data_IF_519680613448
#
_entry.id   IF_519680613448
#
_cell.length_a   1.000
_cell.length_b   1.000
_cell.length_c   1.000
_cell.angle_alpha   90.00
_cell.angle_beta   90.00
_cell.angle_gamma   90.00
#
_symmetry.space_group_name_H-M   'P 1'
#
loop_
_entity.id
_entity.type
_entity.pdbx_description
1 polymer ?
#
# COMPACT_ATOMS: atom_id res chain seq x y z
N UNK A 1 -11.99 -1.03 -29.53
CA UNK A 1 -11.21 -2.17 -28.72
C UNK A 1 -12.82 -2.45 -27.41
N UNK A 2 -13.74 -3.40 -27.22
CA UNK A 2 -14.35 -3.49 -26.30
C UNK A 2 -13.45 -3.86 -25.01
N UNK A 3 -13.47 -2.87 -24.40
CA UNK A 3 -12.93 -2.63 -23.18
C UNK A 3 -13.99 -4.22 -22.24
N UNK A 4 -13.61 -4.99 -22.17
CA UNK A 4 -13.67 -6.31 -21.21
C UNK A 4 -13.33 -6.02 -19.97
N UNK A 5 -13.69 -5.00 -19.00
CA UNK A 5 -13.40 -5.41 -18.11
C UNK A 5 -13.32 -5.92 -16.75
N UNK A 6 -13.90 -6.78 -17.45
CA UNK A 6 -14.69 -8.04 -16.72
C UNK A 6 -14.19 -9.57 -16.65
N UNK A 7 -13.32 -9.76 -17.68
CA UNK A 7 -12.79 -10.88 -17.95
C UNK A 7 -11.24 -10.53 -17.65
N UNK A 8 -10.48 -10.68 -16.09
CA UNK A 8 -9.13 -10.24 -15.47
C UNK A 8 -8.39 -11.38 -16.38
N UNK A 9 -8.57 -12.14 -17.33
CA UNK A 9 -7.44 -13.34 -17.50
C UNK A 9 -6.48 -13.08 -18.87
N UNK A 10 -7.65 -11.93 -19.40
CA UNK A 10 -6.93 -11.30 -20.98
C UNK A 10 -6.38 -9.98 -20.59
N UNK A 11 -5.99 -10.00 -19.33
CA UNK A 11 -5.22 -8.34 -19.17
C UNK A 11 -3.62 -8.48 -19.23
N UNK A 12 -2.95 -9.83 -19.52
CA UNK A 12 -1.49 -9.61 -19.60
C UNK A 12 -1.76 -9.70 -21.02
N UNK A 13 -1.80 -8.30 -21.68
CA UNK A 13 -1.23 -8.09 -23.00
C UNK A 13 0.15 -8.57 -23.34
N UNK A 14 0.59 -9.10 -24.33
CA UNK A 14 1.97 -9.48 -24.96
C UNK A 14 3.28 -8.45 -24.16
N UNK A 15 2.53 -7.42 -24.33
CA UNK A 15 3.45 -5.91 -24.01
C UNK A 15 4.02 -6.13 -22.30
N UNK A 16 3.04 -6.73 -21.72
CA UNK A 16 3.31 -6.73 -20.00
C UNK A 16 3.95 -7.69 -20.09
N UNK A 17 3.43 -9.00 -20.34
CA UNK A 17 4.62 -10.15 -20.07
C UNK A 17 5.77 -9.85 -20.57
N UNK A 18 6.45 -9.62 -21.70
CA UNK A 18 7.60 -9.12 -22.08
C UNK A 18 8.40 -8.12 -21.60
N UNK A 19 7.66 -7.21 -20.55
CA UNK A 19 8.17 -6.31 -19.63
C UNK A 19 8.39 -7.05 -18.15
N UNK A 20 7.22 -7.70 -17.72
CA UNK A 20 7.80 -8.56 -16.94
C UNK A 20 8.91 -9.48 -16.87
N UNK A 21 8.80 -10.18 -18.22
CA UNK A 21 10.09 -11.11 -18.29
C UNK A 21 11.20 -10.32 -18.63
N UNK A 22 11.67 -9.71 -19.25
CA UNK A 22 12.61 -8.51 -19.47
C UNK A 22 13.64 -7.96 -17.98
N UNK A 23 12.71 -7.66 -17.32
CA UNK A 23 12.85 -6.64 -15.87
C UNK A 23 12.90 -7.91 -14.19
N UNK A 24 12.00 -8.72 -14.66
CA UNK A 24 12.22 -9.41 -13.34
C UNK A 24 13.72 -9.46 -12.73
N UNK A 25 14.05 -10.45 -13.39
CA UNK A 25 15.22 -10.75 -12.82
C UNK A 25 16.52 -9.91 -12.32
N UNK A 26 16.53 -8.56 -12.91
CA UNK A 26 17.00 -7.54 -12.84
C UNK A 26 16.29 -7.18 -11.49
N UNK A 27 15.28 -7.02 -11.18
CA UNK A 27 14.18 -6.93 -10.29
C UNK A 27 14.32 -7.14 -8.57
N UNK A 28 14.74 -8.59 -9.47
CA UNK A 28 15.07 -9.73 -8.13
C UNK A 28 16.63 -8.68 -7.30
N UNK A 29 17.22 -9.16 -8.58
CA UNK A 29 18.62 -8.92 -7.62
C UNK A 29 18.58 -7.90 -7.31
N UNK A 30 18.39 -6.85 -7.49
CA UNK A 30 18.18 -5.17 -7.09
C UNK A 30 17.80 -5.60 -5.74
N UNK A 31 16.38 -5.83 -5.73
CA UNK A 31 15.51 -6.47 -4.27
C UNK A 31 16.61 -6.89 -3.40
N UNK A 32 17.47 -8.36 -4.09
CA UNK A 32 18.24 -8.93 -2.75
C UNK A 32 19.51 -8.21 -2.74
N UNK A 33 20.19 -7.53 -3.19
CA UNK A 33 21.02 -6.63 -2.91
C UNK A 33 20.93 -5.68 -1.69
N UNK A 34 19.38 -4.79 -2.01
CA UNK A 34 19.11 -4.13 -1.01
C UNK A 34 18.50 -4.64 0.33
N UNK A 35 18.34 -6.18 0.52
CA UNK A 35 18.09 -6.94 1.95
C UNK A 35 19.26 -7.24 1.91
N UNK A 36 20.36 -8.02 1.67
CA UNK A 36 21.60 -8.18 1.82
C UNK A 36 22.25 -6.59 3.06
N UNK A 37 21.87 -5.73 2.29
CA UNK A 37 22.82 -4.30 2.59
C UNK A 37 21.53 -3.38 3.12
N UNK A 38 20.68 -3.90 3.96
CA UNK A 38 19.46 -3.23 4.34
C UNK A 38 20.12 -1.46 4.88
N UNK A 39 20.85 -1.96 5.97
CA UNK A 39 21.75 -0.86 7.13
C UNK A 39 22.14 0.19 6.21
N UNK A 40 23.09 -0.12 5.06
CA UNK A 40 24.31 0.51 4.26
C UNK A 40 22.67 1.64 3.48
N UNK A 41 21.79 0.56 2.91
CA UNK A 41 20.69 1.17 2.44
C UNK A 41 19.99 2.71 3.09
N UNK A 42 19.59 2.16 4.39
CA UNK A 42 18.50 3.43 5.39
C UNK A 42 19.84 4.03 5.60
N UNK A 43 20.96 4.33 6.09
CA UNK A 43 21.54 5.40 6.08
C UNK A 43 22.60 6.30 4.94
N UNK A 44 22.30 5.25 3.53
CA UNK A 44 22.89 6.17 2.37
C UNK A 44 21.69 7.24 2.28
N UNK A 45 19.97 6.57 2.27
CA UNK A 45 19.03 6.96 1.80
C UNK A 45 19.13 8.27 3.02
N UNK A 46 18.47 8.24 4.40
CA UNK A 46 18.63 9.46 5.38
C UNK A 46 20.11 10.53 5.18
N UNK A 47 20.87 10.27 4.55
CA UNK A 47 22.45 11.37 4.27
C UNK A 47 21.34 11.72 3.06
N UNK A 48 21.66 11.18 2.41
CA UNK A 48 20.87 12.10 1.09
C UNK A 48 19.68 12.46 1.28
N UNK A 49 18.46 12.25 1.47
CA UNK A 49 17.56 12.90 1.81
C UNK A 49 17.86 14.24 2.37
N UNK A 50 18.70 14.03 3.34
CA UNK A 50 18.71 15.36 4.62
C UNK A 50 19.52 16.32 4.10
N UNK A 51 20.49 15.76 2.85
CA UNK A 51 21.64 17.46 1.40
C UNK A 51 19.99 17.71 1.11
N UNK A 52 19.30 17.10 0.45
CA UNK A 52 18.07 17.68 -0.37
C UNK A 52 17.60 18.14 0.19
N UNK A 53 17.27 18.38 1.57
CA UNK A 53 17.01 19.42 2.55
C UNK A 53 15.27 19.18 3.04
N UNK A 54 15.13 17.82 2.70
CA UNK A 54 13.93 16.95 3.59
C UNK A 54 14.54 16.65 5.04
N UNK A 55 13.34 16.86 6.09
CA UNK A 55 13.65 16.60 7.51
C UNK A 55 13.24 15.16 7.36
N UNK A 56 14.58 14.27 7.79
CA UNK A 56 14.21 13.33 8.22
C UNK A 56 14.67 12.27 9.06
N UNK A 57 13.59 11.55 9.69
CA UNK A 57 13.57 10.44 11.08
C UNK A 57 12.89 9.07 10.60
N UNK A 58 13.70 8.38 11.52
CA UNK A 58 14.27 6.84 11.40
C UNK A 58 13.62 6.47 12.57
N UNK A 59 12.14 5.75 12.69
CA UNK A 59 11.98 5.00 13.40
C UNK A 59 11.63 3.42 13.84
N UNK A 60 12.10 3.35 14.67
CA UNK A 60 12.55 1.79 14.75
C UNK A 60 11.28 1.06 15.25
N UNK A 61 9.89 1.40 15.54
CA UNK A 61 8.61 1.14 15.98
C UNK A 61 7.13 2.08 15.38
N UNK A 62 6.75 1.07 15.70
CA UNK A 62 5.25 1.94 15.11
C UNK A 62 4.89 3.00 15.85
N UNK A 63 5.07 3.13 17.28
CA UNK A 63 4.77 3.40 18.18
C UNK A 63 5.90 4.89 18.41
N UNK A 64 7.09 5.05 17.74
CA UNK A 64 8.36 5.99 17.73
C UNK A 64 7.72 6.75 16.83
N UNK A 65 7.17 6.00 14.92
CA UNK A 65 6.44 6.90 13.98
C UNK A 65 5.69 7.67 14.34
N UNK A 66 4.63 7.18 15.48
CA UNK A 66 3.37 7.61 16.01
C UNK A 66 3.83 8.89 16.79
N UNK A 67 5.02 9.14 17.30
CA UNK A 67 5.45 10.04 18.06
C UNK A 67 5.98 11.35 17.38
N UNK A 68 6.63 10.42 16.83
CA UNK A 68 7.27 11.34 15.11
C UNK A 68 6.27 12.42 14.71
N UNK A 69 5.36 11.75 13.72
CA UNK A 69 3.98 12.22 13.35
C UNK A 69 3.68 13.46 14.31
N UNK A 70 3.12 13.04 15.21
CA UNK A 70 2.43 14.07 15.97
C UNK A 70 2.97 15.12 16.59
N UNK A 71 3.87 15.78 16.54
CA UNK A 71 5.76 15.95 17.01
C UNK A 71 5.18 16.93 15.67
N UNK A 72 5.71 16.47 14.21
CA UNK A 72 5.77 16.82 13.14
C UNK A 72 4.09 17.66 12.53
N UNK A 73 3.23 17.35 13.02
CA UNK A 73 2.07 17.44 12.89
C UNK A 73 1.56 18.94 13.53
N UNK A 74 1.89 19.05 14.92
CA UNK A 74 1.90 20.21 15.51
C UNK A 74 0.41 20.62 16.30
N UNK A 75 -0.10 21.96 16.02
CA UNK A 75 -1.25 22.44 16.36
C UNK A 75 -2.17 21.98 15.49
N UNK A 76 -2.36 21.42 14.05
CA UNK A 76 -2.69 20.94 13.03
C UNK A 76 -3.16 20.11 13.17
N UNK A 77 -5.30 20.08 12.98
CA UNK A 77 -6.32 19.41 13.25
C UNK A 77 -6.70 18.98 12.13
N UNK A 78 -6.12 19.03 10.77
CA UNK A 78 -6.75 18.61 9.82
C UNK A 78 -5.59 17.80 8.78
N UNK A 79 -5.29 16.85 8.70
CA UNK A 79 -4.84 16.03 7.36
C UNK A 79 -5.44 15.62 5.97
N UNK A 80 -4.63 16.26 4.56
CA UNK A 80 -4.95 15.67 3.60
C UNK A 80 -4.42 13.97 3.25
N UNK A 81 -4.72 13.44 3.16
CA UNK A 81 -3.95 12.25 2.58
C UNK A 81 -4.77 11.19 1.45
N UNK A 82 -3.46 10.43 0.60
CA UNK A 82 -3.50 10.22 -0.46
C UNK A 82 -2.72 8.73 -0.34
N UNK A 83 -2.83 7.44 -0.70
CA UNK A 83 -2.22 6.73 -0.92
C UNK A 83 -1.48 6.05 0.42
N UNK A 84 -1.72 6.12 1.18
CA UNK A 84 -0.62 5.53 2.17
C UNK A 84 -1.01 4.58 2.71
N UNK A 85 -0.39 3.23 2.31
CA UNK A 85 -0.39 2.04 2.65
C UNK A 85 0.47 1.94 4.37
N UNK A 86 1.38 2.69 4.09
CA UNK A 86 2.48 2.89 5.67
C UNK A 86 1.11 3.36 6.70
N UNK A 87 0.73 3.89 6.22
CA UNK A 87 -0.11 4.70 7.38
C UNK A 87 -1.19 3.63 7.85
N UNK A 88 -2.13 3.03 7.10
CA UNK A 88 -3.29 1.57 7.83
C UNK A 88 -1.66 0.31 8.42
N UNK A 89 -0.87 0.38 8.09
CA UNK A 89 0.24 -0.74 8.27
C UNK A 89 0.42 -0.30 10.17
N UNK A 90 1.00 1.11 10.09
CA UNK A 90 1.97 1.16 11.70
C UNK A 90 0.48 1.33 11.99
N UNK A 91 -0.81 1.58 11.91
CA UNK A 91 -1.96 1.89 12.66
C UNK A 91 -2.41 3.65 13.04
N UNK A 92 -1.57 4.32 12.68
CA UNK A 92 -1.68 5.94 12.63
C UNK A 92 -2.93 6.41 12.68
N UNK A 93 -3.60 5.75 11.58
CA UNK A 93 -5.00 6.45 11.35
C UNK A 93 -5.81 6.48 12.89
N UNK A 94 -5.74 5.49 13.22
CA UNK A 94 -6.80 4.66 14.38
C UNK A 94 -6.03 6.27 15.83
N UNK A 95 -4.95 5.96 15.74
CA UNK A 95 -4.33 6.76 16.45
C UNK A 95 -4.60 8.30 16.68
N UNK A 96 -4.73 8.52 15.23
CA UNK A 96 -4.83 10.20 14.14
C UNK A 96 -6.44 10.27 14.99
N UNK A 97 -7.43 9.35 15.01
CA UNK A 97 -8.26 9.77 15.28
C UNK A 97 -9.11 9.68 16.84
N UNK A 98 -8.18 9.14 17.68
CA UNK A 98 -8.26 8.98 19.12
C UNK A 98 -7.43 10.64 19.45
N UNK A 99 -6.73 11.20 18.77
CA UNK A 99 -6.03 12.28 19.23
C UNK A 99 -6.92 13.71 18.37
N UNK A 100 -8.41 13.70 18.33
CA UNK A 100 -9.26 14.39 17.62
C UNK A 100 -8.50 15.03 16.31
N UNK A 101 -7.90 14.13 15.28
CA UNK A 101 -7.03 14.45 13.96
C UNK A 101 -8.15 14.01 13.13
N UNK A 102 -8.72 15.25 11.88
CA UNK A 102 -9.20 14.67 10.88
C UNK A 102 -8.79 14.32 9.72
N UNK A 103 -8.45 12.96 9.38
CA UNK A 103 -7.74 12.63 8.44
C UNK A 103 -9.26 12.66 7.11
N UNK A 104 -8.97 13.64 6.17
CA UNK A 104 -9.76 13.51 4.80
C UNK A 104 -8.80 13.20 3.80
N UNK A 105 -9.90 11.81 3.35
CA UNK A 105 -9.04 11.15 2.07
C UNK A 105 -9.05 12.15 0.34
N UNK A 106 -7.99 11.56 -0.39
CA UNK A 106 -8.35 12.25 -1.48
C UNK A 106 -8.51 12.10 -2.67
N UNK A 107 -8.16 10.36 -2.55
CA UNK A 107 -8.15 9.25 -3.64
C UNK A 107 -10.32 9.43 -3.98
N UNK A 108 -10.64 9.16 -4.86
CA UNK A 108 -11.80 9.10 -5.01
C UNK A 108 -12.66 8.05 -4.84
N UNK A 109 -12.08 6.82 -4.98
CA UNK A 109 -12.46 5.71 -4.22
C UNK A 109 -12.31 5.46 -3.13
N UNK A 110 -11.64 5.83 -1.64
CA UNK A 110 -11.17 5.58 -0.82
C UNK A 110 -12.12 7.38 -0.04
N UNK A 111 -12.31 7.86 -0.99
CA UNK A 111 -13.91 9.16 -0.52
C UNK A 111 -14.78 8.57 -0.38
N UNK A 112 -15.35 7.63 -1.04
CA UNK A 112 -16.27 7.29 -1.36
C UNK A 112 -16.71 6.02 -0.22
N UNK A 113 -15.35 5.17 0.51
CA UNK A 113 -15.29 4.24 1.20
C UNK A 113 -15.76 5.19 2.55
N UNK A 114 -14.79 6.27 2.75
CA UNK A 114 -15.47 7.52 3.82
C UNK A 114 -16.73 7.54 3.77
N UNK A 115 -17.33 8.02 2.27
CA UNK A 115 -18.95 8.80 1.99
C UNK A 115 -19.85 7.71 2.72
N UNK A 116 -19.87 6.41 2.62
CA UNK A 116 -20.56 5.19 2.51
C UNK A 116 -20.19 4.30 4.44
N UNK A 117 -19.27 5.15 5.03
CA UNK A 117 -18.73 4.41 6.21
C UNK A 117 -17.85 3.37 6.19
N UNK A 118 -17.56 2.86 4.86
CA UNK A 118 -17.38 1.12 4.79
C UNK A 118 -15.99 0.63 5.58
N UNK A 119 -15.79 -0.40 6.23
CA UNK A 119 -14.99 -0.69 7.00
C UNK A 119 -13.86 -0.76 5.95
N UNK A 120 -13.82 -2.38 5.35
CA UNK A 120 -13.01 -2.58 4.66
C UNK A 120 -13.44 -2.69 3.39
N UNK A 121 -12.89 -1.85 1.92
CA UNK A 121 -13.68 -2.38 0.53
C UNK A 121 -13.18 -3.41 0.10
N UNK A 122 -14.17 -4.35 -1.12
CA UNK A 122 -14.19 -5.38 -1.40
C UNK A 122 -13.40 -5.54 -2.37
N UNK A 123 -12.47 -4.11 -2.72
CA UNK A 123 -11.03 -4.00 -3.85
C UNK A 123 -10.57 -3.40 -3.65
N UNK A 124 -8.96 -3.58 -2.56
CA UNK A 124 -7.81 -2.74 -2.72
C UNK A 124 -7.03 -1.69 -3.75
N UNK A 125 -7.38 -2.14 -4.83
CA UNK A 125 -6.82 -0.94 -6.03
C UNK A 125 -8.08 0.38 -6.32
N UNK A 126 -8.75 -0.30 -6.24
CA UNK A 126 -10.05 0.57 -6.80
C UNK A 126 -11.34 0.64 -5.53
N UNK A 127 -11.01 0.94 -4.42
CA UNK A 127 -11.60 0.91 -3.37
C UNK A 127 -13.41 1.52 -3.94
N UNK A 128 -13.73 2.30 -4.31
CA UNK A 128 -15.25 2.57 -4.71
C UNK A 128 -15.99 2.18 -5.83
N UNK A 129 -14.97 0.69 -6.53
CA UNK A 129 -15.52 0.04 -7.63
C UNK A 129 -17.00 -0.95 -7.18
N UNK A 130 -17.11 -1.47 -6.19
CA UNK A 130 -18.12 -1.87 -5.86
C UNK A 130 -19.33 -1.20 -5.61
N UNK A 131 -19.62 0.35 -5.47
CA UNK A 131 -20.63 0.78 -4.73
C UNK A 131 -21.11 0.85 -6.28
N UNK A 132 -22.80 0.98 -6.31
CA UNK A 132 -23.51 1.20 -7.72
C UNK A 132 -23.68 2.83 -7.79
N UNK A 133 -23.58 3.26 -9.25
CA UNK A 133 -24.20 4.75 -9.58
C UNK A 133 -25.10 5.08 -8.68
N UNK A 134 -26.02 4.64 -8.48
CA UNK A 134 -27.44 5.08 -8.29
C UNK A 134 -27.26 5.55 -6.34
N UNK A 135 -26.79 4.34 -6.11
CA UNK A 135 -26.08 4.50 -4.33
C UNK A 135 -25.49 5.74 -4.05
N UNK A 136 -24.44 5.86 -5.43
CA UNK A 136 -23.71 6.81 -4.66
C UNK A 136 -24.26 8.48 -4.68
N UNK A 137 -24.73 8.73 -5.97
CA UNK A 137 -25.82 9.71 -6.19
C UNK A 137 -26.83 9.94 -5.33
N UNK A 138 -27.35 8.90 -4.57
CA UNK A 138 -28.69 8.98 -3.30
C UNK A 138 -27.80 9.32 -2.21
N UNK A 139 -26.22 9.22 -1.90
CA UNK A 139 -25.31 9.07 -0.94
C UNK A 139 -25.19 10.80 -0.57
N UNK A 140 -24.83 11.52 -1.98
CA UNK A 140 -24.55 12.82 -2.19
C UNK A 140 -25.75 13.64 -1.69
N UNK A 141 -26.23 13.63 -2.23
CA UNK A 141 -27.97 13.87 -2.44
C UNK A 141 -28.29 13.91 -0.49
N UNK A 142 -28.47 12.79 -0.12
CA UNK A 142 -28.51 12.93 1.33
C UNK A 142 -27.44 13.57 1.81
N UNK A 143 -25.88 13.45 2.42
CA UNK A 143 -25.60 14.37 2.82
C UNK A 143 -24.95 15.68 2.52
N UNK A 144 -25.27 15.87 0.82
CA UNK A 144 -24.77 17.28 0.84
C UNK A 144 -26.08 18.18 0.04
N UNK A 145 -27.34 17.56 0.12
CA UNK A 145 -27.90 18.44 -0.71
C UNK A 145 -28.01 18.58 -2.26
N UNK A 146 -27.23 17.91 -2.87
CA UNK A 146 -26.72 18.04 -4.33
C UNK A 146 -27.23 16.75 -5.18
N UNK A 147 -28.15 17.17 -6.37
CA UNK A 147 -28.84 16.58 -6.94
C UNK A 147 -28.10 15.93 -8.39
N UNK A 148 -27.64 15.17 -8.86
CA UNK A 148 -26.59 14.39 -9.89
C UNK A 148 -27.02 13.61 -10.46
N UNK A 149 -27.25 13.63 -12.13
CA UNK A 149 -27.19 12.58 -12.91
C UNK A 149 -26.67 11.59 -12.59
N UNK A 150 -26.90 10.56 -12.51
CA UNK A 150 -26.81 8.90 -12.21
C UNK A 150 -26.09 8.21 -13.29
N UNK A 151 -24.53 9.17 -13.33
CA UNK A 151 -23.61 8.57 -14.63
C UNK A 151 -22.24 8.98 -13.83
N UNK A 152 -21.07 8.07 -14.06
CA UNK A 152 -19.69 8.25 -13.72
C UNK A 152 -19.13 9.83 -14.05
N UNK A 153 -19.70 10.06 -15.55
CA UNK A 153 -19.31 11.85 -15.58
C UNK A 153 -19.47 13.02 -14.94
N UNK A 154 -20.73 13.01 -14.49
CA UNK A 154 -21.72 13.85 -13.24
C UNK A 154 -20.92 13.77 -12.01
N UNK A 155 -20.29 12.54 -11.28
CA UNK A 155 -19.94 12.25 -10.61
C UNK A 155 -18.57 13.02 -10.36
N UNK A 156 -17.96 12.71 -11.13
CA UNK A 156 -16.21 13.21 -11.50
C UNK A 156 -16.09 14.59 -11.65
N UNK A 157 -17.30 15.20 -12.40
CA UNK A 157 -17.30 16.69 -12.53
C UNK A 157 -17.67 17.56 -11.27
N UNK A 158 -18.71 16.66 -10.52
CA UNK A 158 -18.87 17.21 -8.99
C UNK A 158 -17.54 17.03 -8.30
N UNK A 159 -16.80 16.27 -7.90
CA UNK A 159 -15.34 16.30 -7.19
C UNK A 159 -15.04 17.26 -8.00
N UNK A 160 -14.56 17.26 -8.89
CA UNK A 160 -13.68 18.47 -9.69
C UNK A 160 -13.83 19.99 -9.70
N UNK A 161 -14.78 20.47 -9.51
CA UNK A 161 -15.71 21.27 -9.18
C UNK A 161 -15.53 21.75 -7.64
N UNK A 162 -15.80 20.78 -6.64
CA UNK A 162 -15.93 21.36 -5.20
C UNK A 162 -14.54 20.74 -4.72
N UNK A 163 -14.19 19.82 -4.66
CA UNK A 163 -13.27 19.15 -3.88
C UNK A 163 -11.79 19.45 -4.47
N UNK A 164 -11.77 19.52 -6.01
CA UNK A 164 -10.53 20.23 -6.56
C UNK A 164 -10.30 21.42 -5.35
N UNK A 165 -11.09 22.35 -5.34
CA UNK A 165 -10.97 23.83 -5.12
C UNK A 165 -10.35 23.60 -3.66
N UNK A 166 -11.03 22.92 -2.73
CA UNK A 166 -10.49 22.54 -1.33
C UNK A 166 -9.26 21.88 -1.16
N UNK A 167 -8.92 21.11 -2.42
CA UNK A 167 -7.76 20.37 -1.84
C UNK A 167 -6.32 21.91 -2.48
N UNK A 168 -7.05 22.64 -3.47
CA UNK A 168 -6.01 23.85 -3.49
C UNK A 168 -5.88 24.93 -2.77
N UNK A 169 -6.91 24.91 -1.73
CA UNK A 169 -6.76 26.35 -0.84
C UNK A 169 -6.77 26.18 0.37
N UNK A 170 -7.18 24.62 0.69
CA UNK A 170 -7.02 24.42 2.63
C UNK A 170 -6.40 23.79 2.97
N UNK A 171 -5.54 22.93 2.30
CA UNK A 171 -4.31 21.65 2.79
C UNK A 171 -3.05 22.40 3.14
N UNK A 172 -3.01 22.14 4.43
CA UNK A 172 -1.78 23.25 5.33
C UNK A 172 -1.05 21.78 5.28
N UNK A 173 -1.16 20.57 5.78
CA UNK A 173 -0.41 19.27 5.84
C UNK A 173 -1.18 18.39 5.04
N UNK A 174 -0.24 17.43 4.40
CA UNK A 174 -0.54 16.14 3.72
C UNK A 174 0.26 15.00 3.91
N UNK A 175 -0.39 14.12 3.79
CA UNK A 175 0.42 12.40 4.28
C UNK A 175 -0.45 11.83 2.90
N UNK A 176 1.47 11.45 2.56
CA UNK A 176 1.92 10.13 1.48
C UNK A 176 2.14 9.31 2.18
N UNK A 177 2.30 8.35 1.78
CA UNK A 177 3.72 7.29 1.12
C UNK A 177 4.73 7.56 0.18
N UNK A 178 5.42 6.58 0.02
CA UNK A 178 6.26 6.20 -1.27
C UNK A 178 5.82 5.13 -2.09
N UNK A 179 6.05 5.04 -3.77
CA UNK A 179 6.55 3.49 -4.53
C UNK A 179 7.64 3.16 -4.25
N UNK A 180 8.45 4.19 -4.27
CA UNK A 180 10.01 4.17 -3.81
C UNK A 180 10.72 4.86 -3.68
N UNK A 181 11.78 4.97 -2.49
CA UNK A 181 13.00 5.76 -2.31
C UNK A 181 13.87 5.80 -3.04
N UNK A 182 14.82 6.42 -3.44
CA UNK A 182 16.38 6.27 -4.25
C UNK A 182 17.03 6.54 -3.32
N UNK A 183 17.87 5.49 -2.51
CA UNK A 183 19.20 5.97 -1.67
C UNK A 183 19.87 6.90 -2.06
N UNK A 184 20.66 6.81 -3.31
CA UNK A 184 21.43 7.24 -4.29
C UNK A 184 21.21 8.77 -4.17
N UNK A 185 20.24 8.95 -4.92
CA UNK A 185 19.53 10.65 -5.20
C UNK A 185 18.65 11.10 -4.04
N UNK A 186 18.26 10.23 -2.90
CA UNK A 186 17.31 10.98 -1.73
C UNK A 186 16.65 11.37 -2.59
N UNK A 187 15.64 11.24 -3.12
CA UNK A 187 14.49 11.41 -4.52
C UNK A 187 13.21 10.57 -3.75
N UNK A 188 12.26 10.64 -4.05
CA UNK A 188 11.06 9.85 -3.36
C UNK A 188 9.88 10.06 -4.70
N UNK A 189 9.98 8.68 -5.17
CA UNK A 189 8.80 8.47 -6.40
C UNK A 189 7.66 7.75 -5.91
N UNK A 190 6.38 8.45 -6.41
CA UNK A 190 4.98 8.80 -6.40
C UNK A 190 4.59 8.57 -7.66
N UNK A 191 2.97 7.75 -8.10
CA UNK A 191 2.55 7.32 -8.92
C UNK A 191 1.34 7.68 -8.21
N UNK A 192 0.33 7.69 -9.94
CA UNK A 192 -0.95 8.48 -9.97
C UNK A 192 -1.87 8.25 -10.78
N UNK A 193 -2.99 8.45 -11.22
CA UNK A 193 -3.93 8.10 -11.92
C UNK A 193 -4.81 9.31 -11.90
N UNK A 194 -4.94 9.93 -10.79
CA UNK A 194 -6.21 10.93 -10.62
C UNK A 194 -5.48 12.70 -10.98
N UNK A 195 -4.39 12.71 -10.37
CA UNK A 195 -3.82 13.92 -9.97
C UNK A 195 -3.72 14.63 -8.68
N UNK A 196 -5.02 13.66 -7.77
CA UNK A 196 -4.50 13.93 -6.54
C UNK A 196 -3.89 14.16 -5.71
N UNK A 197 -3.13 13.13 -5.27
CA UNK A 197 -1.55 13.28 -5.06
C UNK A 197 -0.63 14.74 -5.40
N UNK A 198 -0.54 14.60 -6.86
CA UNK A 198 0.48 16.01 -7.07
C UNK A 198 -0.46 16.87 -6.50
N UNK A 199 -1.44 17.13 -6.23
CA UNK A 199 -2.02 18.64 -5.86
C UNK A 199 -1.68 18.68 -4.32
N UNK A 200 -2.06 17.42 -3.57
CA UNK A 200 -1.44 17.24 -2.13
C UNK A 200 -0.38 17.48 -1.84
N UNK A 201 0.67 17.48 -2.56
CA UNK A 201 2.17 17.32 -2.60
C UNK A 201 2.97 18.50 -2.96
N UNK A 202 2.51 19.50 -4.00
CA UNK A 202 2.66 20.85 -4.46
C UNK A 202 1.13 21.89 -3.37
N UNK A 203 0.19 21.69 -3.20
CA UNK A 203 -0.43 22.80 -2.80
C UNK A 203 0.03 23.07 -1.13
N UNK A 204 0.20 21.95 -0.58
CA UNK A 204 0.60 21.73 0.68
C UNK A 204 1.84 22.99 0.96
N UNK A 205 1.63 23.64 2.82
CA UNK A 205 2.75 23.84 3.10
C UNK A 205 3.65 22.93 3.77
N UNK A 206 3.25 21.88 4.17
CA UNK A 206 4.02 20.67 4.95
C UNK A 206 3.72 19.33 4.20
N UNK A 207 4.24 19.05 3.97
CA UNK A 207 4.11 17.57 3.16
C UNK A 207 4.98 16.46 3.94
N UNK A 208 4.03 15.53 4.93
CA UNK A 208 4.37 14.22 5.97
C UNK A 208 4.48 12.85 5.03
N UNK A 209 5.18 12.28 4.43
CA UNK A 209 6.20 11.17 3.79
C UNK A 209 6.19 10.20 4.86
N UNK A 210 5.39 8.85 4.88
CA UNK A 210 5.38 7.64 5.85
C UNK A 210 5.58 6.53 4.95
N UNK A 211 6.64 6.48 5.65
CA UNK A 211 7.03 4.83 4.45
C UNK A 211 8.18 4.05 5.10
N UNK A 212 7.70 2.35 4.96
CA UNK A 212 8.53 1.52 5.47
C UNK A 212 9.87 1.51 4.89
N UNK A 213 10.90 1.11 5.66
CA UNK A 213 12.26 1.04 4.62
C UNK A 213 12.20 -0.18 3.51
N UNK A 214 11.46 -1.08 3.71
CA UNK A 214 11.87 -1.36 2.68
C UNK A 214 10.72 -1.24 1.41
N UNK A 215 10.83 0.31 1.48
CA UNK A 215 10.46 1.44 -0.48
C UNK A 215 11.83 1.53 -0.50
N UNK A 216 12.76 1.78 0.16
CA UNK A 216 14.23 2.32 -0.44
C UNK A 216 14.78 1.51 -1.14
N UNK A 217 15.08 1.98 -2.84
CA UNK A 217 15.80 1.00 -3.38
C UNK A 217 17.36 1.63 -3.84
N UNK A 218 18.27 1.38 -4.21
CA UNK A 218 19.29 1.51 -4.85
C UNK A 218 19.31 3.16 -4.97
N UNK A 219 18.74 2.99 -6.76
CA UNK A 219 18.77 4.34 -7.41
C UNK A 219 17.77 5.07 -7.74
N UNK A 220 17.71 6.44 -8.87
CA UNK A 220 16.13 6.72 -9.28
C UNK A 220 15.58 6.18 -10.33
N UNK A 221 16.60 5.23 -10.99
CA UNK A 221 16.59 4.22 -12.17
C UNK A 221 15.88 3.19 -11.73
N UNK A 222 16.12 2.52 -10.36
CA UNK A 222 15.32 1.30 -9.77
C UNK A 222 13.70 1.96 -9.23
N UNK A 223 13.75 3.15 -8.94
CA UNK A 223 12.73 3.67 -7.92
C UNK A 223 11.43 3.33 -9.84
N UNK A 224 12.17 4.51 -10.89
CA UNK A 224 11.41 4.09 -11.95
C UNK A 224 10.92 2.64 -12.47
N UNK A 225 12.05 2.24 -12.26
CA UNK A 225 11.35 0.45 -12.62
C UNK A 225 10.39 -0.59 -12.14
N UNK A 226 10.46 -0.21 -10.62
CA UNK A 226 9.51 -0.67 -9.44
C UNK A 226 8.36 0.05 -9.82
N UNK A 227 8.07 1.37 -10.32
CA UNK A 227 7.01 1.91 -10.49
C UNK A 227 6.59 1.54 -11.36
N UNK A 228 7.25 1.32 -12.68
CA UNK A 228 6.55 1.19 -14.06
C UNK A 228 6.21 -0.76 -14.11
N UNK A 229 7.36 -0.98 -13.39
CA UNK A 229 6.15 -2.24 -12.75
C UNK A 229 4.91 -3.21 -12.06
N UNK A 230 4.84 -1.96 -10.59
CA UNK A 230 3.51 -1.78 -10.40
C UNK A 230 2.57 -1.23 -11.35
N UNK A 231 2.77 -0.15 -12.40
CA UNK A 231 2.01 0.24 -13.47
C UNK A 231 1.61 -0.68 -14.40
N UNK A 232 2.33 -1.66 -15.14
CA UNK A 232 1.91 -2.86 -15.73
C UNK A 232 1.52 -4.26 -14.96
N UNK A 233 1.78 -4.14 -13.81
CA UNK A 233 1.29 -4.99 -12.98
C UNK A 233 -0.12 -5.17 -12.39
N UNK A 234 -0.55 -3.69 -12.47
CA UNK A 234 -1.95 -3.69 -11.87
C UNK A 234 -3.05 -3.27 -12.83
N UNK A 235 -2.77 -2.96 -14.04
CA UNK A 235 -3.56 -2.41 -14.74
C UNK A 235 -4.24 -0.72 -14.56
N UNK A 236 -3.94 0.01 -13.75
CA UNK A 236 -4.39 1.30 -13.52
C UNK A 236 -3.47 2.02 -14.27
N UNK A 237 -3.91 2.74 -15.24
CA UNK A 237 -3.66 3.50 -16.21
C UNK A 237 -2.96 4.74 -15.60
N UNK A 238 -1.84 4.92 -15.70
CA UNK A 238 -0.77 5.44 -14.32
C UNK A 238 -0.99 6.96 -15.46
N UNK A 239 -1.56 8.37 -14.58
CA UNK A 239 -1.05 9.54 -15.60
C UNK A 239 -0.43 9.99 -15.23
N UNK A 240 0.26 10.10 -13.77
CA UNK A 240 1.64 10.84 -13.48
C UNK A 240 2.57 9.70 -12.75
N UNK A 241 3.45 10.60 -12.93
CA UNK A 241 4.74 10.04 -11.96
C UNK A 241 5.34 11.39 -11.37
N UNK A 242 5.93 11.50 -10.20
CA UNK A 242 6.76 12.43 -9.73
C UNK A 242 7.15 12.19 -8.77
N UNK A 243 8.35 12.94 -9.49
CA UNK A 243 9.87 12.95 -8.22
C UNK A 243 10.00 13.93 -7.74
N UNK A 244 10.02 13.77 -5.79
CA UNK A 244 9.96 14.76 -5.19
C UNK A 244 11.59 14.64 -4.52
N UNK A 245 12.54 15.96 -4.94
CA UNK A 245 13.47 16.03 -4.06
C UNK A 245 13.83 16.62 -3.39
N UNK A 246 12.92 17.40 -2.47
CA UNK A 246 12.93 18.01 -1.38
C UNK A 246 11.85 19.03 -1.47
N UNK A 247 11.64 20.56 -0.50
CA UNK A 247 10.68 21.24 -0.57
C UNK A 247 11.19 22.51 -1.61
N UNK A 248 10.02 22.91 -2.33
CA UNK A 248 10.16 23.92 -3.18
C UNK A 248 10.55 25.07 -2.90
N UNK A 249 11.57 25.40 -3.85
CA UNK A 249 11.85 27.05 -3.86
C UNK A 249 12.98 27.13 -5.44
N UNK A 250 12.97 28.66 -5.15
CA UNK A 250 13.42 29.33 -6.55
C UNK A 250 14.59 30.02 -6.33
N UNK A 251 15.66 30.43 -6.96
CA UNK A 251 16.77 30.84 -6.52
C UNK A 251 16.88 32.20 -7.68
N UNK A 252 16.02 32.85 -9.08
CA UNK A 252 15.68 33.62 -9.74
C UNK A 252 15.77 35.16 -9.02
N UNK A 253 15.38 35.12 -7.75
CA UNK A 253 15.98 36.46 -7.48
C UNK A 253 17.46 36.73 -6.74
N UNK A 254 18.09 37.22 -7.72
CA UNK A 254 19.33 37.35 -7.73
C UNK A 254 20.06 35.94 -7.10
N UNK A 255 19.75 35.16 -7.52
CA UNK A 255 20.76 33.57 -6.71
C UNK A 255 20.62 33.25 -4.96
N UNK A 256 19.33 34.26 -4.80
CA UNK A 256 19.24 34.03 -3.47
C UNK A 256 17.75 32.85 -3.24
N UNK A 257 19.00 31.60 -2.82
CA UNK A 257 17.98 30.32 -3.08
C UNK A 257 16.42 30.95 -1.69
N UNK A 258 15.41 30.85 -1.82
CA UNK A 258 13.89 30.80 -1.26
C UNK A 258 13.03 29.45 -1.42
N UNK A 259 13.30 29.16 -0.11
CA UNK A 259 12.04 27.91 0.19
C UNK A 259 10.54 27.91 0.14
N UNK A 260 9.73 27.34 -0.31
CA UNK A 260 8.40 27.37 -0.36
C UNK A 260 7.58 28.63 -1.42
N UNK A 261 8.12 28.49 -2.92
CA UNK A 261 7.23 28.95 -4.12
C UNK A 261 6.36 28.40 -4.25
N UNK A 262 5.95 26.98 -4.77
CA UNK A 262 4.97 26.63 -5.61
C UNK A 262 4.27 25.42 -4.90
N UNK A 263 5.13 24.55 -4.32
CA UNK A 263 5.08 23.81 -3.55
C UNK A 263 5.34 23.34 -2.09
N UNK A 264 5.66 22.26 -1.74
CA UNK A 264 5.53 21.93 -0.36
C UNK A 264 6.59 22.81 0.28
N UNK A 265 6.44 24.13 1.15
CA UNK A 265 7.85 24.59 2.15
C UNK A 265 8.62 24.03 3.06
N UNK A 266 7.99 22.72 3.49
CA UNK A 266 8.62 21.66 4.42
C UNK A 266 8.29 20.35 3.94
N UNK A 267 8.64 19.10 3.55
CA UNK A 267 9.37 17.64 3.50
C UNK A 267 9.57 16.97 4.17
N UNK A 268 8.86 16.14 5.04
CA UNK A 268 8.92 15.37 6.19
C UNK A 268 9.31 13.76 5.94
N UNK A 269 9.99 13.41 5.77
CA UNK A 269 10.39 11.61 5.75
C UNK A 269 10.35 11.50 6.93
N UNK A 270 9.40 10.01 7.44
CA UNK A 270 9.34 9.20 8.30
C UNK A 270 9.25 7.66 7.87
N UNK A 271 10.75 7.25 7.76
CA UNK A 271 10.93 5.78 7.50
C UNK A 271 10.74 4.48 8.79
N UNK A 272 9.76 4.00 8.57
CA UNK A 272 9.61 2.83 9.37
C UNK A 272 9.94 1.59 9.51
N UNK A 273 11.30 1.20 10.29
CA UNK A 273 10.78 0.13 10.77
C UNK A 273 10.66 -1.27 10.89
N UNK A 274 10.31 -0.90 12.35
CA UNK A 274 9.29 -2.05 13.20
C UNK A 274 9.89 -3.50 12.96
N UNK A 275 9.59 -4.24 12.01
CA UNK A 275 9.45 -5.91 11.94
C UNK A 275 10.78 -5.81 10.60
N UNK A 276 11.46 -4.87 9.88
CA UNK A 276 11.56 -5.26 8.47
C UNK A 276 12.72 -5.78 8.51
N UNK A 277 13.82 -5.21 9.25
CA UNK A 277 15.11 -5.71 10.12
C UNK A 277 15.12 -6.68 10.65
N UNK A 278 14.12 -6.99 11.35
CA UNK A 278 14.04 -8.40 12.00
C UNK A 278 14.21 -9.51 11.55
N UNK A 279 13.10 -9.42 10.45
CA UNK A 279 11.93 -10.35 9.39
C UNK A 279 13.41 -10.94 8.36
N UNK A 280 14.58 -10.29 8.57
CA UNK A 280 15.88 -10.97 7.25
C UNK A 280 15.88 -12.53 7.79
N UNK A 281 16.19 -13.08 9.13
CA UNK A 281 16.53 -14.49 9.80
C UNK A 281 15.02 -15.06 9.99
N UNK A 282 13.70 -14.60 9.61
CA UNK A 282 12.54 -15.30 9.57
C UNK A 282 12.36 -15.90 7.98
N UNK A 283 11.37 -16.86 8.75
CA UNK A 283 10.99 -17.72 7.40
C UNK A 283 10.24 -16.91 6.46
N UNK A 284 9.85 -15.88 6.46
CA UNK A 284 8.94 -14.89 5.69
C UNK A 284 10.23 -14.03 4.99
N UNK A 285 11.07 -13.89 5.35
CA UNK A 285 12.18 -12.71 5.00
C UNK A 285 11.94 -12.73 3.22
N UNK A 286 11.75 -13.04 2.29
CA UNK A 286 11.14 -13.10 1.03
C UNK A 286 10.19 -11.72 1.19
N UNK A 287 9.31 -12.02 1.94
CA UNK A 287 8.18 -10.88 2.12
C UNK A 287 8.87 -9.36 1.92
N UNK A 288 10.08 -9.44 2.46
CA UNK A 288 10.97 -7.89 2.19
C UNK A 288 10.80 -7.18 0.85
N UNK A 289 10.89 -8.44 -0.13
CA UNK A 289 10.88 -7.97 -1.40
C UNK A 289 9.57 -7.14 -1.85
N UNK A 290 8.38 -6.64 -1.55
CA UNK A 290 7.04 -6.75 -1.67
C UNK A 290 7.55 -5.35 -2.02
N UNK A 291 7.11 -4.72 -3.80
CA UNK A 291 6.95 -3.91 -3.84
C UNK A 291 5.67 -3.06 -4.12
N UNK A 292 4.64 -4.08 -3.62
CA UNK A 292 3.28 -3.85 -3.17
C UNK A 292 2.26 -3.31 -4.24
N UNK A 293 2.55 -4.53 -5.20
CA UNK A 293 1.76 -4.03 -6.78
C UNK A 293 0.39 -4.58 -6.50
N UNK A 294 -0.08 -5.45 -5.84
CA UNK A 294 -1.34 -6.46 -5.82
C UNK A 294 -1.83 -7.08 -6.93
N UNK A 295 -0.33 -7.74 -7.78
CA UNK A 295 -0.54 -8.64 -8.30
C UNK A 295 -1.01 -10.12 -8.14
N UNK A 296 -0.31 -10.46 -6.96
CA UNK A 296 -1.12 -11.74 -6.11
C UNK A 296 -2.11 -11.87 -5.64
N UNK A 297 -2.95 -10.31 -5.29
CA UNK A 297 -4.40 -10.58 -5.26
C UNK A 297 -5.32 -10.76 -5.92
N UNK A 298 -4.62 -10.15 -7.31
CA UNK A 298 -5.75 -10.02 -8.63
C UNK A 298 -5.59 -11.73 -9.35
N UNK A 299 -4.64 -12.59 -9.28
CA UNK A 299 -4.32 -13.99 -9.08
C UNK A 299 -4.89 -14.79 -8.20
N UNK A 300 -5.46 -14.54 -6.66
CA UNK A 300 -5.74 -15.37 -6.18
C UNK A 300 -7.22 -15.62 -6.10
N UNK A 301 -7.39 -17.17 -6.44
CA UNK A 301 -8.66 -17.54 -6.50
C UNK A 301 -9.35 -17.38 -5.17
N UNK A 302 -8.70 -17.86 -4.05
CA UNK A 302 -9.54 -17.39 -2.99
C UNK A 302 -10.18 -16.11 -2.62
N UNK A 303 -8.94 -14.68 -2.94
CA UNK A 303 -9.80 -13.51 -2.71
C UNK A 303 -10.81 -13.22 -3.63
N UNK A 304 -10.74 -13.77 -4.62
CA UNK A 304 -11.92 -14.16 -5.38
C UNK A 304 -13.35 -14.45 -5.25
N UNK A 305 -13.31 -15.70 -4.44
CA UNK A 305 -14.31 -16.41 -4.02
C UNK A 305 -14.70 -15.85 -3.15
N UNK A 306 -14.20 -15.53 -1.40
CA UNK A 306 -14.23 -15.53 -0.19
C UNK A 306 -14.41 -13.51 -0.18
N UNK A 307 -13.65 -12.85 -0.94
CA UNK A 307 -13.74 -11.23 -0.78
C UNK A 307 -12.96 -10.84 0.20
N UNK A 308 -13.89 -10.48 1.61
CA UNK A 308 -13.58 -9.92 2.76
C UNK A 308 -13.64 -10.65 3.77
N UNK A 309 -14.07 -12.11 3.44
CA UNK A 309 -13.94 -13.25 4.49
C UNK A 309 -12.38 -13.30 4.43
N UNK A 310 -11.57 -13.17 3.17
CA UNK A 310 -10.10 -13.62 2.76
C UNK A 310 -9.05 -12.20 3.04
N UNK A 311 -9.24 -11.54 4.95
CA UNK A 311 -8.82 -10.29 4.16
C UNK A 311 -8.38 -9.94 5.82
N UNK A 312 -7.56 -9.14 6.19
CA UNK A 312 -7.17 -8.11 7.46
C UNK A 312 -7.68 -7.02 7.47
N UNK A 313 -6.90 -6.18 8.93
CA UNK A 313 -7.29 -4.54 8.40
C UNK A 313 -6.03 -3.99 7.39
N UNK A 314 -4.86 -4.89 7.00
CA UNK A 314 -4.31 -4.89 6.12
C UNK A 314 -4.73 -5.06 4.73
N UNK A 315 -5.60 -5.88 4.42
CA UNK A 315 -6.27 -5.66 2.87
C UNK A 315 -6.35 -7.12 2.97
N UNK A 316 -6.38 -7.20 1.30
CA UNK A 316 -7.21 -8.64 0.69
C UNK A 316 -6.24 -9.55 0.32
N UNK A 317 -6.32 -10.84 0.72
CA UNK A 317 -5.90 -12.09 0.55
C UNK A 317 -4.47 -12.34 0.71
N UNK A 318 -3.61 -13.00 0.72
CA UNK A 318 -2.43 -14.15 1.53
C UNK A 318 -1.68 -12.57 1.63
N UNK A 319 -1.26 -11.92 1.26
CA UNK A 319 -0.39 -10.69 1.63
C UNK A 319 -0.78 -9.95 2.78
N UNK A 320 -2.53 -10.13 2.83
CA UNK A 320 -3.11 -9.28 4.30
C UNK A 320 -3.09 -9.94 5.50
N UNK A 321 -3.11 -11.82 5.39
CA UNK A 321 -2.73 -12.33 6.22
C UNK A 321 -1.75 -12.33 6.82
N UNK A 322 -0.25 -12.38 5.80
CA UNK A 322 1.38 -12.57 6.51
C UNK A 322 1.30 -11.01 6.99
N UNK A 323 0.65 -9.89 6.49
CA UNK A 323 0.71 -8.66 7.27
C UNK A 323 0.53 -9.24 8.68
N UNK A 324 -0.99 -9.29 9.13
CA UNK A 324 -1.90 -9.54 9.95
C UNK A 324 -0.80 -10.24 10.97
N UNK A 325 -0.33 -11.70 10.78
CA UNK A 325 0.59 -12.78 11.06
C UNK A 325 1.95 -11.66 11.71
N UNK A 326 2.60 -10.85 10.89
CA UNK A 326 3.91 -10.25 11.72
C UNK A 326 3.28 -9.10 12.30
N UNK A 327 2.25 -8.65 12.55
CA UNK A 327 1.64 -7.87 13.64
C UNK A 327 1.33 -8.38 14.97
N UNK A 328 0.52 -9.45 14.63
CA UNK A 328 -0.30 -9.89 15.54
C UNK A 328 -0.26 -11.05 15.74
N UNK A 329 0.38 -12.01 15.63
CA UNK A 329 0.12 -12.94 15.45
C UNK A 329 -0.44 -13.93 14.72
N UNK A 330 -0.04 -15.45 15.35
CA UNK A 330 -0.77 -16.53 14.35
C UNK A 330 -2.42 -16.52 14.75
N UNK A 331 -3.12 -16.17 15.55
CA UNK A 331 -4.46 -16.22 16.16
C UNK A 331 -5.16 -14.72 15.26
N UNK A 332 -4.23 -14.05 15.28
CA UNK A 332 -5.49 -13.41 14.12
C UNK A 332 -5.11 -13.26 12.40
N UNK A 333 -4.01 -14.39 12.24
CA UNK A 333 -3.75 -14.77 11.14
C UNK A 333 -4.99 -15.82 10.61
N UNK A 334 -5.11 -16.64 11.85
CA UNK A 334 -6.26 -17.75 11.59
C UNK A 334 -7.12 -17.18 11.35
N UNK A 335 -8.16 -16.05 12.55
CA UNK A 335 -9.13 -15.21 12.41
C UNK A 335 -9.50 -15.00 11.03
N UNK A 336 -8.51 -13.66 10.14
CA UNK A 336 -8.27 -13.68 8.87
C UNK A 336 -8.46 -14.50 8.00
N UNK A 337 -8.40 -15.67 8.43
CA UNK A 337 -9.30 -16.85 7.20
C UNK A 337 -7.60 -17.69 6.67
N UNK A 338 -6.58 -17.69 7.03
CA UNK A 338 -5.47 -18.09 6.89
C UNK A 338 -6.07 -19.32 6.40
N UNK A 339 -6.44 -20.21 6.45
CA UNK A 339 -6.95 -21.57 5.92
C UNK A 339 -8.01 -21.45 4.64
N UNK A 340 -8.46 -20.52 4.09
CA UNK A 340 -8.78 -20.27 3.07
C UNK A 340 -7.97 -20.17 1.69
N UNK A 341 -6.93 -20.17 2.24
CA UNK A 341 -5.77 -19.99 1.04
C UNK A 341 -5.99 -21.29 0.74
N UNK A 342 -6.12 -21.79 -0.84
CA UNK A 342 -5.94 -23.45 -1.29
C UNK A 342 -4.98 -23.66 -1.63
N UNK A 343 -3.66 -22.68 -1.49
CA UNK A 343 -2.31 -23.17 -1.81
C UNK A 343 -1.53 -23.87 -3.34
N UNK A 344 -2.87 -23.31 -4.32
CA UNK A 344 -2.71 -22.86 -5.55
C UNK A 344 -1.40 -22.45 -6.21
N UNK A 345 -0.26 -22.19 -5.13
CA UNK A 345 0.82 -21.28 -5.99
C UNK A 345 0.67 -19.61 -7.12
N UNK A 346 -0.64 -19.44 -7.47
CA UNK A 346 -0.89 -18.26 -8.65
C UNK A 346 -0.05 -17.45 -7.97
N UNK A 347 -0.11 -16.68 -6.78
CA UNK A 347 0.78 -15.50 -6.50
C UNK A 347 2.09 -15.86 -6.42
N UNK A 348 2.90 -17.06 -6.21
CA UNK A 348 4.20 -17.19 -6.23
C UNK A 348 5.00 -16.93 -7.71
N UNK A 349 3.93 -17.93 -8.34
CA UNK A 349 4.63 -17.86 -9.54
C UNK A 349 4.16 -16.49 -10.59
N UNK A 350 3.10 -15.53 -10.26
CA UNK A 350 3.02 -14.19 -11.15
C UNK A 350 4.21 -13.30 -10.26
N UNK A 351 4.17 -13.60 -9.49
CA UNK A 351 5.35 -12.49 -8.70
C UNK A 351 6.33 -11.94 -9.37
N UNK A 352 6.15 -10.73 -9.68
CA UNK A 352 7.47 -9.95 -10.48
C UNK A 352 9.09 -9.85 -9.44
N UNK A 353 8.81 -10.28 -8.35
CA UNK A 353 9.70 -9.79 -7.59
C UNK A 353 10.14 -11.07 -7.04
N UNK A 354 9.87 -12.34 -7.42
CA UNK A 354 9.81 -13.97 -7.09
C UNK A 354 9.73 -14.09 -5.32
N UNK A 355 8.69 -13.70 -4.38
CA UNK A 355 8.65 -14.42 -3.42
C UNK A 355 7.36 -15.23 -3.69
N UNK A 356 8.09 -16.34 -2.60
CA UNK A 356 7.44 -17.40 -2.55
C UNK A 356 6.66 -17.13 -1.41
N UNK A 357 4.82 -16.59 -1.80
CA UNK A 357 3.93 -16.62 -1.05
C UNK A 357 3.58 -17.78 -0.68
N UNK A 358 3.23 -18.66 -1.19
CA UNK A 358 2.97 -20.23 -0.77
C UNK A 358 3.48 -20.46 0.39
N UNK A 359 4.90 -20.80 0.47
CA UNK A 359 5.69 -21.37 1.08
C UNK A 359 5.73 -20.27 2.81
N UNK A 360 5.47 -18.82 2.55
CA UNK A 360 5.31 -18.55 3.76
C UNK A 360 3.53 -18.50 4.45
N UNK A 361 2.76 -18.87 3.28
CA UNK A 361 1.28 -19.19 4.09
C UNK A 361 1.34 -20.92 4.39
N UNK A 362 2.02 -21.36 3.69
CA UNK A 362 2.54 -23.33 4.54
C UNK A 362 3.06 -23.07 5.17
N UNK A 363 4.10 -22.28 5.92
CA UNK A 363 4.46 -22.03 7.08
C UNK A 363 3.78 -21.78 8.42
N UNK A 364 2.80 -20.81 8.14
CA UNK A 364 1.89 -20.54 8.82
C UNK A 364 0.57 -21.02 8.77
N UNK A 365 0.65 -21.78 8.03
CA UNK A 365 -0.48 -23.12 8.41
C UNK A 365 -0.10 -24.15 8.91
N UNK A 366 1.48 -24.83 9.31
CA UNK A 366 1.82 -25.08 9.49
C UNK A 366 2.30 -24.90 11.34
N UNK A 367 2.41 -23.97 11.68
CA UNK A 367 2.73 -23.41 12.99
C UNK A 367 1.20 -23.20 13.48
N UNK A 368 0.14 -22.68 12.99
CA UNK A 368 -1.40 -22.72 13.43
C UNK A 368 -1.78 -24.06 13.59
N UNK A 369 -1.74 -25.05 12.83
CA UNK A 369 -1.83 -26.60 13.12
C UNK A 369 -1.47 -26.86 14.04
N UNK A 370 -0.53 -27.01 14.64
CA UNK A 370 0.94 -27.02 15.63
C UNK A 370 0.57 -27.00 17.15
N UNK A 371 -0.12 -25.37 17.27
CA UNK A 371 -0.72 -24.91 18.00
C UNK A 371 -2.27 -25.12 18.39
N UNK A 372 -3.02 -26.56 17.52
CA UNK A 372 -4.32 -26.59 17.51
C UNK A 372 -4.68 -25.65 17.30
N UNK A 373 -4.78 -24.29 16.62
CA UNK A 373 -5.49 -23.16 15.80
C UNK A 373 -6.35 -23.93 14.71
N UNK A 374 -6.26 -25.07 14.23
CA UNK A 374 -6.72 -25.66 12.45
C UNK A 374 -7.58 -26.05 12.71
N UNK A 375 -9.00 -25.43 11.59
CA UNK A 375 -10.14 -26.24 11.46
C UNK A 375 -10.43 -27.87 12.15
N UNK A 376 -11.73 -28.23 12.62
CA UNK A 376 -11.65 -29.65 12.86
C UNK A 376 -11.45 -30.43 12.20
N UNK A 377 -11.65 -30.46 11.04
CA UNK A 377 -12.00 -31.04 10.08
C UNK A 377 -10.53 -31.61 9.51
N UNK A 378 -9.09 -30.50 9.71
CA UNK A 378 -8.08 -31.07 9.24
C UNK A 378 -7.38 -31.56 10.71
N UNK A 379 -7.96 -31.25 11.64
CA UNK A 379 -7.69 -32.09 13.28
C UNK A 379 -8.03 -33.21 13.08
N UNK A 380 -9.18 -33.70 12.33
CA UNK A 380 -9.71 -34.99 12.11
C UNK A 380 -8.93 -35.46 11.46
N UNK A 381 -8.10 -34.95 10.30
CA UNK A 381 -7.62 -35.89 8.95
C UNK A 381 -5.81 -36.25 9.70
N UNK A 382 -5.47 -34.87 10.69
CA UNK A 382 -4.16 -35.21 11.31
C UNK A 382 -3.90 -36.35 12.12
N UNK A 383 -5.07 -36.72 12.73
CA UNK A 383 -5.46 -37.58 14.33
C UNK A 383 -5.65 -38.99 13.17
N UNK A 384 -6.31 -39.11 11.92
CA UNK A 384 -6.43 -40.33 11.25
C UNK A 384 -4.48 -40.74 10.81
N UNK A 385 -4.21 -39.47 10.27
CA UNK A 385 -2.84 -39.85 9.26
C UNK A 385 -1.91 -40.53 10.43
N UNK A 386 -1.69 -39.75 12.00
CA UNK A 386 -1.11 -40.27 12.84
C UNK A 386 -1.26 -41.61 13.28
N UNK A 387 -2.68 -41.93 13.24
CA UNK A 387 -3.53 -43.05 13.73
C UNK A 387 -3.64 -44.24 12.81
N UNK A 388 -3.66 -43.81 11.78
CA UNK A 388 -4.30 -45.29 11.10
C UNK A 388 -3.72 -45.32 9.62
N UNK A 389 -2.88 -44.41 9.32
CA UNK A 389 -1.52 -43.87 8.25
C UNK A 389 -2.68 -43.78 7.53
N UNK A 390 -3.87 -43.35 7.31
CA UNK A 390 -4.80 -43.13 6.03
C UNK A 390 -6.00 -42.12 6.79
N UNK A 391 -5.82 -40.79 5.94
CA UNK A 391 -6.71 -39.70 6.31
C UNK A 391 -8.34 -40.03 5.88
N UNK A 392 -8.50 -40.90 5.03
CA UNK A 392 -9.36 -41.50 4.58
C UNK A 392 -10.27 -42.43 4.88
N UNK A 393 -9.64 -43.01 5.77
CA UNK A 393 -10.50 -44.21 6.57
C UNK A 393 -11.51 -43.96 6.94
N UNK A 394 -12.77 -44.29 6.35
CA UNK A 394 -14.30 -44.33 6.87
C UNK A 394 -14.00 -45.44 8.38
N UNK A 395 -14.43 -45.07 9.59
CA UNK A 395 -14.98 -46.43 10.54
C UNK A 395 -15.94 -46.78 9.54
N UNK A 396 -15.53 -48.24 9.54
CA UNK A 396 -17.02 -49.61 9.17
C UNK A 396 -18.13 -49.12 10.14
#
# INVERSE_FOLDING_TARGET
MKNKSFDFRHRYDDSVKEFVEKYKDQLIEMRDDFLENIDYYIEKCIKMLKTNGFRVYYAKTNEEAHKIFMNELGDNKVIYKSKSNEAKDIGILDFLKENNIQVKETDLGDVLVELFEYKLPSYQVGPGIHFAIEDIVAKIKEKYGVELEPNAKAIVQYYRETFRKELLNDVKVSLTSANAISAEDGCIMLMENEGNISIITRATEKHIVLVGTTKIVPSVFDALLVTKMVERTNDAVLAYISLIYGPSGTSDIRGTSVQGMYGAKEVVVILVDDWRTKAKESFYSDFLRCISCKTCSFVCTASRAFGNIYASKYGLGATAIIRDYIHNGIEAAVEDGLFLCTGCENCTNWCPVGINIAEIMRSIKKEATEKGLCPPSIKQYQQKILKDKNPFLKKS
#
